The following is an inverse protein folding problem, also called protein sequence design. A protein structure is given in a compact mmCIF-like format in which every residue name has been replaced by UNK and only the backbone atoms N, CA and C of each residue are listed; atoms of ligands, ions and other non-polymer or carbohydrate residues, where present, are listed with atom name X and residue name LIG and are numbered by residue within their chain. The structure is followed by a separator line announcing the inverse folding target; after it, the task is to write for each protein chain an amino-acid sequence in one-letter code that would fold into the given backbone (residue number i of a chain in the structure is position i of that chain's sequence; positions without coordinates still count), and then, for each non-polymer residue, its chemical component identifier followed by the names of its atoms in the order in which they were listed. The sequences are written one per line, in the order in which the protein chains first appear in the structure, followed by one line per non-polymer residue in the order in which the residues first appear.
data_IF_957308789648
#
_entry.id   IF_957308789648
#
_cell.length_a   1.000
_cell.length_b   1.000
_cell.length_c   1.000
_cell.angle_alpha   90.00
_cell.angle_beta   90.00
_cell.angle_gamma   90.00
#
_symmetry.space_group_name_H-M   'P 1'
#
loop_
_entity.id
_entity.type
_entity.pdbx_description
1 polymer ?
#
# COMPACT_ATOMS: atom_id res chain seq x y z
N UNK A 1 -20.28 14.01 7.86
CA UNK A 1 -20.80 12.79 8.79
C UNK A 1 -19.58 12.15 8.45
N UNK A 2 -18.90 11.88 7.38
CA UNK A 2 -17.49 11.02 7.39
C UNK A 2 -16.39 11.40 7.98
N UNK A 3 -16.37 12.92 8.40
CA UNK A 3 -15.17 13.37 9.24
C UNK A 3 -15.13 12.82 10.61
N UNK A 4 -16.43 13.26 10.96
CA UNK A 4 -17.06 12.84 12.71
C UNK A 4 -16.49 11.21 12.64
N UNK A 5 -17.43 10.37 11.66
CA UNK A 5 -16.89 9.38 11.76
C UNK A 5 -15.71 8.93 11.96
N UNK A 6 -14.57 9.43 11.44
CA UNK A 6 -13.24 9.08 11.20
C UNK A 6 -12.43 9.67 11.76
N UNK A 7 -13.29 10.87 12.71
CA UNK A 7 -12.45 11.47 14.46
C UNK A 7 -12.52 10.79 15.54
N UNK A 8 -13.98 10.40 15.70
CA UNK A 8 -14.55 9.32 16.53
C UNK A 8 -13.83 8.09 16.70
N UNK A 9 -13.36 7.43 15.37
CA UNK A 9 -12.44 6.57 15.30
C UNK A 9 -11.22 6.37 16.01
N UNK A 10 -10.83 7.48 15.24
CA UNK A 10 -9.03 7.27 15.99
C UNK A 10 -9.03 8.21 17.27
N UNK A 11 -9.74 9.26 17.73
CA UNK A 11 -9.88 9.61 18.69
C UNK A 11 -10.32 8.29 20.23
N UNK A 12 -11.45 7.34 19.83
CA UNK A 12 -11.60 6.18 20.27
C UNK A 12 -10.49 5.15 20.56
N UNK A 13 -9.53 5.37 19.25
CA UNK A 13 -8.50 4.14 19.27
C UNK A 13 -7.58 4.61 20.16
N UNK A 14 -6.88 5.88 20.22
CA UNK A 14 -5.87 6.54 20.93
C UNK A 14 -6.05 5.94 22.43
N UNK A 15 -6.80 5.40 23.68
CA UNK A 15 -6.68 5.09 24.73
C UNK A 15 -6.03 3.33 24.38
N UNK A 16 -6.64 2.36 23.88
CA UNK A 16 -5.92 1.26 23.10
C UNK A 16 -4.54 1.53 22.58
N UNK A 17 -4.40 2.53 21.85
CA UNK A 17 -3.27 2.55 21.20
C UNK A 17 -2.24 3.28 22.20
N UNK A 18 -2.20 3.13 22.95
CA UNK A 18 -1.57 4.30 24.35
C UNK A 18 -1.16 3.02 25.30
N UNK A 19 -2.13 1.78 25.47
CA UNK A 19 -2.23 0.96 26.33
C UNK A 19 -1.32 -0.02 25.18
N UNK A 20 -1.49 -0.54 23.83
CA UNK A 20 -0.70 -1.18 23.19
C UNK A 20 -0.33 -0.75 22.12
N UNK A 21 1.04 -0.33 21.99
CA UNK A 21 1.50 0.59 20.61
C UNK A 21 1.46 -0.38 19.32
N UNK A 22 1.73 -1.29 19.52
CA UNK A 22 1.17 -2.34 18.14
C UNK A 22 0.05 -2.16 17.57
N UNK A 23 -1.11 -1.42 18.41
CA UNK A 23 -2.74 -1.28 17.90
C UNK A 23 -2.46 0.39 17.02
N UNK A 24 -1.58 1.48 17.53
CA UNK A 24 -1.17 2.09 16.98
C UNK A 24 -0.28 2.43 15.27
N UNK A 25 0.72 1.30 15.53
CA UNK A 25 0.92 0.93 14.22
C UNK A 25 0.27 0.19 13.20
N UNK A 26 -1.02 -0.46 13.80
CA UNK A 26 -1.54 -0.91 13.01
C UNK A 26 -2.72 0.19 11.95
N UNK A 27 -3.21 0.88 13.12
CA UNK A 27 -4.04 2.51 13.00
C UNK A 27 -2.96 3.65 12.01
N UNK A 28 -1.88 3.65 11.98
CA UNK A 28 -0.77 4.25 11.42
C UNK A 28 -0.65 3.44 9.85
N UNK A 29 -0.37 2.48 10.00
CA UNK A 29 -0.10 1.93 8.62
C UNK A 29 -1.77 1.80 7.86
N UNK A 30 -2.49 1.94 8.45
CA UNK A 30 -4.09 1.76 7.78
C UNK A 30 -4.24 3.33 7.83
N UNK A 31 -3.42 4.63 7.87
CA UNK A 31 -3.92 6.25 7.66
C UNK A 31 -3.01 6.32 6.36
N UNK A 32 -1.88 5.86 6.95
CA UNK A 32 -0.56 5.74 5.68
C UNK A 32 -0.72 5.13 4.36
N UNK A 33 -1.36 4.08 4.15
CA UNK A 33 -1.67 3.42 3.16
C UNK A 33 -3.60 3.69 2.34
N UNK A 34 -4.19 3.66 3.17
CA UNK A 34 -5.53 3.80 2.66
C UNK A 34 -5.80 5.37 2.85
N UNK A 35 -4.76 6.16 3.03
CA UNK A 35 -5.65 7.97 3.27
C UNK A 35 -6.88 7.63 3.55
N UNK A 36 -7.51 7.33 4.58
CA UNK A 36 -9.06 7.51 4.46
C UNK A 36 -9.55 8.80 5.13
N UNK A 37 -8.82 10.03 5.65
CA UNK A 37 -9.02 11.15 5.63
C UNK A 37 -9.01 11.88 4.06
N UNK A 38 -8.55 11.30 3.30
CA UNK A 38 -8.92 12.30 1.52
C UNK A 38 -10.14 11.74 1.16
N UNK A 39 -10.78 11.07 1.70
CA UNK A 39 -11.87 10.62 1.17
C UNK A 39 -13.07 11.18 2.03
N UNK A 40 -12.57 11.91 3.23
CA UNK A 40 -13.88 12.54 3.80
C UNK A 40 -13.87 14.07 3.14
N UNK A 41 -14.82 15.22 3.74
CA UNK A 41 -15.13 16.61 2.86
C UNK A 41 -14.62 17.66 3.63
N UNK A 42 -14.32 17.56 4.65
CA UNK A 42 -14.61 19.00 6.07
C UNK A 42 -12.95 18.43 6.49
N UNK A 43 -13.10 18.71 7.92
CA UNK A 43 -11.97 19.27 8.68
C UNK A 43 -10.92 18.12 8.87
N UNK A 44 -10.94 17.07 8.66
CA UNK A 44 -10.81 15.90 8.80
C UNK A 44 -9.40 15.62 7.16
N UNK A 45 -9.76 16.48 5.92
CA UNK A 45 -9.22 16.40 5.00
C UNK A 45 -8.04 16.92 5.76
N UNK A 46 -7.17 17.83 6.43
CA UNK A 46 -6.57 19.00 6.72
C UNK A 46 -5.72 18.62 8.26
N UNK A 47 -6.67 17.65 8.99
CA UNK A 47 -6.04 17.60 10.58
C UNK A 47 -4.81 16.70 10.20
N UNK A 48 -3.54 16.32 10.75
CA UNK A 48 -2.48 15.63 10.49
C UNK A 48 -2.71 14.46 11.45
N UNK A 49 -3.46 13.50 10.97
CA UNK A 49 -4.35 12.16 11.49
C UNK A 49 -2.88 11.38 11.52
N UNK A 50 -2.04 11.12 10.69
CA UNK A 50 -1.40 10.54 10.64
C UNK A 50 0.14 10.62 11.12
N UNK A 51 0.27 12.21 12.31
CA UNK A 51 1.49 12.64 12.87
C UNK A 51 1.20 12.57 14.52
N UNK A 52 -0.34 13.00 14.68
CA UNK A 52 -1.10 12.56 15.65
C UNK A 52 -0.60 11.25 16.38
N UNK A 53 -1.58 10.21 15.06
CA UNK A 53 -1.33 8.87 15.57
C UNK A 53 0.59 8.01 15.71
N UNK A 54 1.38 8.37 14.52
CA UNK A 54 2.67 8.44 14.90
C UNK A 54 3.02 8.97 16.47
N UNK A 55 3.29 10.20 16.93
CA UNK A 55 3.39 10.43 18.21
C UNK A 55 2.74 9.50 19.38
N UNK A 56 1.54 9.30 19.49
CA UNK A 56 1.49 8.47 20.25
C UNK A 56 1.30 7.47 20.10
N UNK A 57 2.00 6.57 19.25
CA UNK A 57 2.65 5.32 19.29
C UNK A 57 3.88 5.34 19.96
N UNK A 58 4.47 6.34 19.32
CA UNK A 58 5.77 6.18 20.05
C UNK A 58 5.67 6.73 21.20
N UNK A 59 4.58 7.40 21.95
CA UNK A 59 4.94 7.88 23.54
C UNK A 59 4.51 6.07 24.01
N UNK A 60 3.35 5.81 23.45
CA UNK A 60 3.47 4.57 23.93
C UNK A 60 4.11 3.48 23.96
N UNK A 61 4.95 3.26 22.94
CA UNK A 61 6.37 2.37 22.87
C UNK A 61 7.71 2.88 24.09
N UNK A 62 7.56 3.99 23.62
CA UNK A 62 8.48 4.43 25.30
C UNK A 62 8.27 4.13 26.64
N UNK A 63 6.81 3.83 27.42
CA UNK A 63 6.12 3.90 28.23
C UNK A 63 5.59 2.58 28.31
N UNK A 64 5.27 1.92 27.36
CA UNK A 64 5.02 0.22 27.40
C UNK A 64 6.31 -0.65 28.10
N UNK A 65 6.10 -2.25 28.49
CA UNK A 65 6.92 -2.73 28.64
C UNK A 65 7.18 -4.06 27.23
N UNK A 66 6.97 -3.25 25.82
CA UNK A 66 6.79 -3.82 24.77
C UNK A 66 8.60 -3.73 24.27
N UNK A 67 9.00 -4.51 24.02
CA UNK A 67 10.76 -4.64 23.30
C UNK A 67 10.96 -4.06 22.43
N UNK A 68 11.69 -3.23 22.32
CA UNK A 68 12.37 -2.24 22.14
C UNK A 68 13.61 -2.68 21.38
N UNK A 69 13.78 -3.78 21.30
CA UNK A 69 15.25 -4.24 20.16
C UNK A 69 14.85 -4.21 18.99
N UNK A 70 15.67 -3.47 18.40
CA UNK A 70 15.91 -3.23 16.99
C UNK A 70 16.34 -4.69 16.30
N UNK A 71 16.17 -5.62 15.25
CA UNK A 71 16.68 -6.56 14.70
C UNK A 71 17.50 -6.11 13.83
N UNK A 72 18.98 -5.59 14.41
CA UNK A 72 19.92 -5.77 13.39
C UNK A 72 19.85 -6.48 12.11
N UNK A 73 19.22 -6.48 11.14
CA UNK A 73 20.10 -7.05 10.00
C UNK A 73 21.19 -6.64 9.08
N UNK A 74 21.56 -7.64 7.74
CA UNK A 74 21.80 -6.31 7.13
C UNK A 74 21.36 -5.01 6.18
N UNK A 75 19.88 -5.73 5.95
CA UNK A 75 18.79 -4.84 5.63
C UNK A 75 18.64 -4.03 6.36
N UNK A 76 18.78 -3.71 7.71
CA UNK A 76 18.14 -2.58 8.84
C UNK A 76 19.08 -1.70 9.04
N UNK A 77 20.66 -2.27 8.56
CA UNK A 77 21.98 -1.73 8.61
C UNK A 77 22.02 -0.89 7.17
N UNK A 78 21.53 -1.20 6.08
CA UNK A 78 21.43 -0.97 5.09
C UNK A 78 20.56 0.54 4.93
N UNK A 79 19.13 0.44 5.79
CA UNK A 79 18.45 1.42 5.68
C UNK A 79 18.66 2.66 6.20
N UNK A 80 19.56 2.36 7.49
CA UNK A 80 20.59 3.19 8.40
C UNK A 80 21.66 4.15 7.33
N UNK A 81 22.42 2.95 6.51
CA UNK A 81 23.15 3.84 5.99
C UNK A 81 22.59 4.48 4.80
N UNK A 82 21.54 4.10 4.10
CA UNK A 82 20.25 5.10 2.95
C UNK A 82 20.12 5.99 3.70
N UNK A 83 19.84 6.02 5.05
CA UNK A 83 19.50 7.75 5.20
C UNK A 83 20.64 8.06 5.45
N UNK A 84 21.35 7.95 6.16
CA UNK A 84 22.62 8.71 6.20
C UNK A 84 23.65 9.47 5.06
N UNK A 85 22.97 8.62 3.99
CA UNK A 85 23.19 8.86 2.54
C UNK A 85 22.97 9.73 2.01
N UNK A 86 21.64 9.70 1.88
CA UNK A 86 20.35 10.48 0.92
C UNK A 86 20.74 11.91 2.26
N UNK A 87 21.07 11.92 3.59
CA UNK A 87 20.96 13.38 3.83
C UNK A 87 22.44 13.77 4.11
N UNK A 88 23.44 13.18 3.59
CA UNK A 88 24.58 13.74 2.87
C UNK A 88 24.25 14.40 1.87
N UNK A 89 24.16 13.69 0.96
CA UNK A 89 23.78 13.98 -0.58
C UNK A 89 22.54 15.29 -0.90
N UNK A 90 21.40 15.34 0.48
CA UNK A 90 20.88 16.24 0.95
C UNK A 90 21.75 17.95 1.06
N UNK A 91 22.66 17.97 2.02
CA UNK A 91 23.39 19.15 2.51
C UNK A 91 24.14 19.52 0.81
N UNK A 92 24.11 18.71 -0.26
CA UNK A 92 24.99 19.41 -1.25
C UNK A 92 23.84 19.09 -2.45
N UNK A 93 22.58 19.32 -2.28
CA UNK A 93 21.37 19.32 -3.26
C UNK A 93 21.44 20.51 -4.21
N UNK A 94 21.29 20.75 -5.19
CA UNK A 94 21.18 22.13 -6.09
C UNK A 94 19.71 22.82 -5.69
N UNK A 95 19.04 22.27 -4.77
CA UNK A 95 17.70 23.20 -4.61
C UNK A 95 17.70 22.23 -2.76
N UNK A 96 18.32 23.33 -1.80
CA UNK A 96 18.12 22.50 -0.94
C UNK A 96 17.01 22.64 0.10
N UNK A 97 16.03 23.33 0.17
CA UNK A 97 14.55 23.35 0.46
C UNK A 97 14.05 22.18 0.56
N UNK A 98 13.78 22.06 -1.05
CA UNK A 98 12.97 21.02 -1.33
C UNK A 98 13.44 19.44 -1.18
N UNK A 99 15.14 19.79 -1.11
CA UNK A 99 15.98 18.08 -0.92
C UNK A 99 15.60 18.00 0.78
N UNK A 100 15.28 19.35 1.62
CA UNK A 100 15.27 18.56 2.80
C UNK A 100 13.93 18.07 3.28
N UNK A 101 13.12 18.80 2.65
CA UNK A 101 11.42 18.79 2.60
C UNK A 101 11.17 16.77 2.71
N UNK A 102 11.82 16.25 1.15
CA UNK A 102 11.96 15.30 0.82
C UNK A 102 12.68 13.99 1.94
N UNK A 103 13.82 15.00 2.22
CA UNK A 103 14.36 14.06 3.56
C UNK A 103 13.64 13.81 4.91
N UNK A 104 13.36 14.96 5.48
CA UNK A 104 12.60 14.78 6.37
C UNK A 104 11.29 13.72 6.23
N UNK A 105 10.80 13.97 5.02
CA UNK A 105 9.25 13.09 4.66
C UNK A 105 9.85 11.20 5.14
N UNK A 106 11.00 11.24 4.20
CA UNK A 106 12.02 9.98 4.28
C UNK A 106 12.21 9.65 6.03
N UNK A 107 12.72 10.52 6.19
CA UNK A 107 13.29 9.95 7.92
C UNK A 107 12.18 9.81 8.56
N UNK A 108 11.00 10.63 8.87
CA UNK A 108 9.56 9.59 9.49
C UNK A 108 9.17 8.29 9.35
N UNK A 109 9.28 8.50 7.51
CA UNK A 109 8.95 6.99 7.24
C UNK A 109 9.87 6.11 8.10
N UNK A 110 11.04 6.18 7.84
CA UNK A 110 12.26 5.29 8.31
C UNK A 110 12.00 4.93 9.43
N UNK A 111 11.49 5.93 10.46
CA UNK A 111 11.79 5.79 12.29
C UNK A 111 10.30 4.98 12.18
N UNK A 112 9.08 5.02 11.53
CA UNK A 112 8.25 4.58 11.76
C UNK A 112 8.56 2.72 11.34
N UNK A 113 9.03 2.61 10.13
CA UNK A 113 9.73 1.43 9.75
C UNK A 113 10.65 0.95 10.63
N UNK A 114 11.68 1.38 11.60
CA UNK A 114 12.07 0.63 12.77
C UNK A 114 10.99 0.45 13.86
N UNK A 115 10.02 1.30 13.98
CA UNK A 115 8.67 1.33 15.13
C UNK A 115 8.07 -0.13 14.69
N UNK A 116 8.12 -0.53 13.47
CA UNK A 116 7.81 -1.61 12.80
C UNK A 116 8.72 -3.16 12.88
N UNK A 117 9.81 -2.82 12.74
CA UNK A 117 10.64 -4.19 12.89
C UNK A 117 10.92 -4.60 14.12
N UNK A 118 10.45 -3.65 15.87
CA UNK A 118 10.62 -3.76 16.59
C UNK A 118 9.24 -4.53 17.55
N UNK A 119 8.40 -3.95 16.88
CA UNK A 119 6.64 -4.19 17.22
C UNK A 119 6.23 -5.52 16.48
N UNK A 120 6.56 -5.37 15.57
CA UNK A 120 6.40 -7.02 14.61
C UNK A 120 6.87 -8.50 14.74
N UNK A 121 6.85 -8.33 16.00
CA UNK A 121 7.96 -9.57 16.74
C UNK A 121 7.64 -11.13 16.66
N UNK A 122 6.46 -11.34 16.04
CA UNK A 122 5.83 -12.43 16.18
C UNK A 122 4.83 -12.54 14.87
N UNK A 123 4.29 -14.17 14.35
CA UNK A 123 3.85 -14.48 13.71
C UNK A 123 2.19 -13.58 13.46
N UNK A 124 1.63 -13.90 14.32
CA UNK A 124 0.50 -13.30 14.37
C UNK A 124 0.19 -11.67 14.30
N UNK A 125 1.45 -10.78 14.23
CA UNK A 125 1.31 -9.56 14.42
C UNK A 125 1.87 -9.45 12.86
N UNK A 126 2.95 -10.35 12.42
CA UNK A 126 3.15 -9.88 10.84
C UNK A 126 1.61 -10.16 9.92
N UNK A 127 0.55 -11.27 10.66
CA UNK A 127 -0.34 -11.78 9.67
C UNK A 127 -1.39 -10.54 9.72
N UNK A 128 -1.75 -9.84 10.81
CA UNK A 128 -2.68 -8.83 11.45
C UNK A 128 -2.19 -6.93 10.14
N UNK A 129 -0.52 -7.10 10.15
CA UNK A 129 -0.12 -6.08 9.52
C UNK A 129 -0.73 -6.83 7.91
N UNK A 130 0.21 -7.51 7.88
CA UNK A 130 -0.61 -7.89 6.02
C UNK A 130 -1.76 -7.92 5.70
N UNK A 131 -2.92 -7.61 6.70
CA UNK A 131 -4.20 -8.11 6.73
C UNK A 131 -4.59 -6.19 6.57
N UNK A 132 -3.93 -5.62 7.35
CA UNK A 132 -4.45 -4.12 7.79
C UNK A 132 -3.64 -3.39 6.22
N UNK A 133 -2.43 -3.92 5.58
CA UNK A 133 -2.06 -3.73 3.80
C UNK A 133 -2.96 -3.61 3.38
N UNK A 134 -3.73 -4.95 3.20
CA UNK A 134 -4.46 -5.71 1.69
C UNK A 134 -5.75 -4.88 1.99
N UNK A 135 -6.75 -4.67 3.30
CA UNK A 135 -7.49 -4.24 3.44
C UNK A 135 -7.23 -2.83 2.85
N UNK A 136 -6.74 -1.90 2.74
CA UNK A 136 -5.95 -0.55 2.88
C UNK A 136 -5.79 -0.48 1.22
N UNK A 137 -4.76 -1.06 1.00
CA UNK A 137 -4.50 -0.90 -0.85
C UNK A 137 -5.59 -1.86 -1.52
N UNK A 138 -5.99 -2.76 -1.04
CA UNK A 138 -7.17 -3.69 -1.99
C UNK A 138 -8.43 -3.10 -1.91
N UNK A 139 -8.79 -2.02 -1.28
CA UNK A 139 -9.85 -1.14 -1.02
C UNK A 139 -9.84 -0.57 -2.69
N UNK A 140 -8.57 -0.01 -2.79
CA UNK A 140 -8.41 1.33 -4.02
C UNK A 140 -7.70 -0.18 -5.20
N UNK A 141 -7.92 -1.30 -5.16
CA UNK A 141 -7.63 -2.57 -6.09
C UNK A 141 -9.39 -2.77 -6.18
N UNK A 142 -10.31 -3.15 -5.50
CA UNK A 142 -11.20 -3.43 -5.38
C UNK A 142 -12.34 -2.10 -6.22
N UNK A 143 -12.29 -0.85 -5.72
CA UNK A 143 -12.57 0.37 -6.55
C UNK A 143 -12.41 0.50 -8.03
N UNK A 144 -10.69 0.61 -8.07
CA UNK A 144 -10.40 0.77 -9.18
C UNK A 144 -10.61 -0.25 -10.30
N UNK A 145 -10.61 -1.49 -9.95
CA UNK A 145 -11.32 -2.61 -11.33
C UNK A 145 -12.60 -2.22 -11.39
N UNK A 146 -13.71 -2.33 -10.60
CA UNK A 146 -14.71 -1.99 -10.65
C UNK A 146 -15.24 -0.96 -11.81
N UNK A 147 -14.32 -0.17 -11.05
CA UNK A 147 -14.91 1.29 -12.13
C UNK A 147 -14.04 1.30 -13.09
N UNK A 148 -12.62 0.57 -13.68
CA UNK A 148 -12.50 0.32 -15.17
C UNK A 148 -13.27 -0.52 -15.86
N UNK A 149 -14.08 -1.65 -15.45
CA UNK A 149 -14.91 -3.05 -15.98
C UNK A 149 -15.77 -1.84 -16.24
N UNK A 150 -16.79 -0.77 -15.55
CA UNK A 150 -17.77 -0.38 -15.90
C UNK A 150 -17.89 0.59 -16.76
N UNK A 151 -16.65 1.64 -16.51
CA UNK A 151 -16.15 2.52 -17.90
C UNK A 151 -15.80 1.71 -19.30
N UNK A 152 -15.41 0.68 -19.13
CA UNK A 152 -14.52 -0.22 -20.54
C UNK A 152 -13.25 0.88 -20.34
N UNK A 153 -13.10 0.63 -19.44
CA UNK A 153 -11.58 1.41 -19.29
C UNK A 153 -10.93 2.98 -19.89
N UNK A 154 -11.98 3.46 -20.42
CA UNK A 154 -11.81 4.93 -20.97
C UNK A 154 -11.13 5.87 -20.13
N UNK A 155 -11.45 5.86 -18.53
CA UNK A 155 -11.26 6.71 -17.59
C UNK A 155 -9.81 6.21 -16.63
N UNK A 156 -9.07 6.78 -16.52
CA UNK A 156 -7.70 6.75 -15.21
C UNK A 156 -8.27 6.21 -14.40
N UNK A 157 -7.48 5.46 -13.71
CA UNK A 157 -7.93 5.24 -12.36
C UNK A 157 -6.64 5.68 -11.42
N UNK A 158 -7.10 6.55 -10.72
CA UNK A 158 -6.15 7.60 -9.70
C UNK A 158 -6.30 7.05 -7.90
N UNK A 159 -5.34 7.39 -7.38
CA UNK A 159 -5.31 7.00 -6.09
C UNK A 159 -5.59 8.27 -5.25
N UNK A 160 -6.23 8.26 -4.26
CA UNK A 160 -6.69 9.55 -3.04
C UNK A 160 -5.64 10.50 -3.25
N UNK A 161 -6.03 12.17 -3.58
CA UNK A 161 -5.34 12.95 -3.61
C UNK A 161 -4.24 13.18 -2.51
N UNK A 162 -3.40 14.17 -2.95
CA UNK A 162 -2.63 14.32 -2.05
C UNK A 162 -2.09 13.46 -1.20
N UNK A 163 -2.20 12.33 -1.51
CA UNK A 163 -1.33 11.11 -1.08
C UNK A 163 0.32 10.34 -1.74
N UNK A 164 0.69 9.35 -1.17
CA UNK A 164 2.07 8.78 -1.55
C UNK A 164 1.27 8.17 -3.16
N UNK A 165 0.00 7.57 -2.76
CA UNK A 165 -0.34 6.81 -4.27
C UNK A 165 -1.69 7.76 -4.79
N UNK A 166 -1.75 8.79 -4.76
CA UNK A 166 -2.36 9.99 -5.75
C UNK A 166 -2.39 9.43 -7.36
N UNK A 167 -0.68 9.50 -7.76
CA UNK A 167 -0.80 9.44 -9.33
C UNK A 167 -0.93 8.15 -9.89
N UNK A 168 -1.20 7.45 -10.77
CA UNK A 168 -0.97 6.32 -11.75
C UNK A 168 -0.06 5.20 -11.50
N UNK A 169 0.91 5.92 -11.15
CA UNK A 169 1.91 4.92 -11.40
C UNK A 169 2.89 4.34 -10.25
N UNK A 170 2.57 5.18 -8.91
CA UNK A 170 2.20 4.90 -7.52
C UNK A 170 1.17 4.29 -7.26
N UNK A 171 0.33 4.73 -7.43
CA UNK A 171 -1.10 3.38 -7.51
C UNK A 171 -0.70 1.91 -7.85
N UNK A 172 -0.43 2.23 -9.18
CA UNK A 172 -0.06 0.59 -10.22
C UNK A 172 0.54 0.03 -8.95
N UNK A 173 1.87 0.78 -9.00
CA UNK A 173 3.06 -0.51 -7.56
C UNK A 173 2.63 -0.81 -7.03
N UNK A 174 1.95 0.22 -6.08
CA UNK A 174 1.26 -0.29 -4.59
C UNK A 174 0.21 -1.26 -4.68
N UNK A 175 -0.68 -1.16 -5.62
CA UNK A 175 -1.55 -2.69 -6.30
C UNK A 175 -0.87 -3.67 -6.53
N UNK A 176 0.34 -3.84 -7.09
CA UNK A 176 1.39 -4.63 -7.85
C UNK A 176 1.80 -5.59 -6.83
N UNK A 177 2.37 -4.58 -5.32
CA UNK A 177 2.92 -5.04 -4.59
C UNK A 177 2.11 -5.99 -3.49
N UNK A 178 0.46 -5.65 -3.67
CA UNK A 178 -0.50 -6.47 -2.93
C UNK A 178 -0.94 -7.67 -2.95
N UNK A 179 -0.66 -7.73 -4.25
CA UNK A 179 -1.17 -8.57 -5.21
C UNK A 179 -0.58 -10.26 -4.30
N UNK A 180 1.01 -10.11 -3.99
CA UNK A 180 1.62 -11.11 -3.37
C UNK A 180 1.20 -11.54 -2.15
N UNK A 181 0.86 -10.52 -0.92
CA UNK A 181 -0.26 -10.11 0.00
C UNK A 181 -1.41 -10.89 0.04
N UNK A 182 -2.63 -10.73 -0.56
CA UNK A 182 -3.74 -11.34 -1.08
C UNK A 182 -3.72 -12.51 -1.61
N UNK A 183 -2.17 -13.07 -1.77
CA UNK A 183 -2.14 -14.36 -2.15
C UNK A 183 -1.43 -15.46 -0.63
N UNK A 184 -1.13 -14.67 -0.04
CA UNK A 184 -0.14 -15.31 1.44
C UNK A 184 -1.29 -15.21 2.14
N UNK A 185 -2.63 -14.43 2.61
CA UNK A 185 -3.68 -14.17 2.75
C UNK A 185 -4.79 -15.35 2.78
N UNK A 186 -4.88 -15.43 1.49
CA UNK A 186 -5.37 -17.01 0.91
C UNK A 186 -5.05 -18.11 1.25
N UNK A 187 -3.80 -18.46 1.00
CA UNK A 187 -3.31 -19.38 1.89
C UNK A 187 -3.36 -19.80 3.01
N UNK A 188 -3.12 -18.83 3.93
CA UNK A 188 -3.62 -19.28 5.58
C UNK A 188 -4.83 -18.90 5.83
N UNK A 189 -5.81 -18.52 5.11
CA UNK A 189 -7.20 -18.70 5.73
C UNK A 189 -7.73 -20.03 5.34
N UNK A 190 -8.52 -20.30 6.41
CA UNK A 190 -9.23 -21.25 6.80
C UNK A 190 -10.71 -21.11 5.86
N UNK A 191 -11.66 -20.29 6.14
CA UNK A 191 -12.69 -19.87 5.32
C UNK A 191 -12.59 -19.93 4.37
N UNK A 192 -13.40 -20.97 3.54
CA UNK A 192 -13.57 -20.46 1.88
C UNK A 192 -14.07 -19.28 1.62
N UNK A 193 -15.30 -18.37 1.85
CA UNK A 193 -15.60 -17.41 1.43
C UNK A 193 -14.55 -16.08 1.66
N UNK A 194 -13.38 -16.46 2.51
CA UNK A 194 -12.34 -15.09 2.29
C UNK A 194 -11.33 -15.71 1.35
N UNK A 195 -11.41 -17.03 1.05
CA UNK A 195 -10.46 -17.12 0.17
C UNK A 195 -10.82 -17.08 -1.03
N UNK A 196 -12.19 -16.75 -1.59
CA UNK A 196 -12.79 -16.83 -2.79
C UNK A 196 -12.67 -15.30 -2.47
N UNK A 197 -13.10 -14.65 -1.92
CA UNK A 197 -13.04 -12.98 -1.40
C UNK A 197 -11.89 -12.29 -2.20
N UNK A 198 -10.95 -13.04 -1.30
CA UNK A 198 -9.51 -12.38 -2.01
C UNK A 198 -8.62 -13.07 -3.37
N UNK A 199 -9.18 -13.83 -3.92
CA UNK A 199 -9.05 -14.45 -5.34
C UNK A 199 -10.05 -13.42 -6.27
N UNK A 200 -11.22 -12.95 -6.05
CA UNK A 200 -12.11 -11.81 -6.35
C UNK A 200 -11.07 -10.60 -6.63
N UNK A 201 -10.84 -10.80 -5.14
CA UNK A 201 -9.98 -8.78 -5.19
C UNK A 201 -8.68 -8.91 -5.53
N UNK A 202 -8.17 -9.60 -5.94
CA UNK A 202 -6.65 -10.05 -6.84
C UNK A 202 -7.28 -9.88 -8.14
N UNK A 203 -8.39 -10.81 -8.80
CA UNK A 203 -8.66 -10.13 -10.08
C UNK A 203 -9.01 -8.66 -10.23
N UNK A 204 -9.76 -8.02 -9.50
CA UNK A 204 -9.73 -6.41 -9.68
C UNK A 204 -8.44 -5.70 -9.41
N UNK A 205 -7.91 -6.33 -8.46
CA UNK A 205 -6.67 -5.31 -8.59
C UNK A 205 -5.60 -5.47 -9.79
N UNK A 206 -5.89 -6.65 -10.28
CA UNK A 206 -5.23 -6.66 -11.63
C UNK A 206 -6.04 -6.15 -12.94
N UNK A 207 -7.35 -6.01 -12.81
CA UNK A 207 -7.88 -5.38 -13.44
C UNK A 207 -7.47 -3.79 -13.68
N UNK A 208 -7.50 -3.30 -12.11
CA UNK A 208 -7.28 -1.67 -11.64
C UNK A 208 -5.97 -1.05 -12.11
N UNK A 209 -4.88 -2.14 -12.19
CA UNK A 209 -3.72 -1.62 -12.38
C UNK A 209 -3.55 -1.75 -14.21
N UNK A 210 -4.44 -2.22 -14.99
CA UNK A 210 -5.18 -1.57 -16.28
C UNK A 210 -5.14 0.01 -16.34
N UNK A 211 -6.29 -0.27 -15.89
CA UNK A 211 -6.59 0.54 -15.90
C UNK A 211 -5.96 2.13 -15.12
N UNK A 212 -5.24 1.87 -14.78
CA UNK A 212 -4.02 3.46 -14.16
C UNK A 212 -3.31 3.31 -15.07
N UNK A 213 -3.14 2.52 -16.84
CA UNK A 213 -2.51 3.20 -18.03
C UNK A 213 -0.91 3.30 -17.71
N UNK A 214 -0.57 2.66 -16.51
CA UNK A 214 1.34 2.62 -16.00
C UNK A 214 1.53 2.16 -16.79
N UNK A 215 2.49 2.49 -17.54
CA UNK A 215 3.58 1.20 -18.23
C UNK A 215 4.54 0.56 -17.09
N UNK A 216 5.25 1.29 -16.31
CA UNK A 216 5.44 0.23 -15.55
C UNK A 216 4.30 -0.87 -14.40
N UNK A 217 3.59 0.14 -14.36
CA UNK A 217 2.40 -1.12 -13.51
C UNK A 217 1.86 -1.94 -14.42
N UNK A 218 2.16 -2.10 -15.73
CA UNK A 218 2.00 -3.26 -16.37
C UNK A 218 3.29 -4.20 -16.63
N UNK A 219 4.72 -4.00 -16.36
CA UNK A 219 5.28 -5.07 -16.51
C UNK A 219 5.32 -5.26 -15.07
N UNK A 220 5.54 -4.78 -14.40
CA UNK A 220 5.37 -4.98 -12.66
C UNK A 220 4.15 -6.15 -12.68
N UNK A 221 3.01 -6.19 -13.36
CA UNK A 221 1.83 -7.33 -12.97
C UNK A 221 2.20 -8.13 -13.54
N UNK A 222 3.21 -8.22 -14.85
CA UNK A 222 3.38 -9.43 -15.35
C UNK A 222 4.27 -10.23 -14.77
N UNK A 223 5.56 -9.33 -14.44
CA UNK A 223 6.41 -9.87 -13.38
C UNK A 223 6.09 -10.76 -12.31
N UNK A 224 4.88 -10.12 -11.44
CA UNK A 224 4.50 -10.57 -10.40
C UNK A 224 3.48 -11.84 -10.56
N UNK A 225 2.18 -11.54 -11.56
CA UNK A 225 2.04 -12.64 -11.99
C UNK A 225 2.37 -14.01 -12.83
N UNK A 226 3.91 -13.82 -13.18
CA UNK A 226 4.81 -14.94 -13.66
C UNK A 226 5.70 -15.23 -12.18
N UNK A 227 5.65 -14.80 -11.56
CA UNK A 227 6.37 -15.02 -10.28
C UNK A 227 5.24 -15.51 -9.40
N UNK A 228 3.87 -15.42 -8.97
CA UNK A 228 2.82 -16.26 -8.38
C UNK A 228 2.22 -17.48 -9.48
N UNK A 229 2.36 -17.19 -10.83
CA UNK A 229 2.54 -18.48 -11.27
C UNK A 229 3.29 -19.74 -11.23
N UNK A 230 4.49 -19.11 -10.99
CA UNK A 230 6.06 -19.77 -10.65
C UNK A 230 5.66 -20.48 -9.27
N UNK A 231 5.59 -19.99 -8.66
CA UNK A 231 5.57 -20.42 -7.04
C UNK A 231 3.85 -21.66 -6.50
N UNK A 232 3.09 -21.06 -8.01
CA UNK A 232 1.83 -21.96 -7.13
C UNK A 232 1.82 -23.23 -7.49
N UNK A 233 1.19 -23.88 -6.25
CA UNK A 233 1.17 -25.53 -6.84
C UNK A 233 -0.22 -25.73 -7.04
N UNK A 234 -1.33 -24.43 -7.52
CA UNK A 234 -2.23 -25.09 -8.08
C UNK A 234 -2.25 -23.56 -9.20
N UNK A 235 -1.22 -24.18 -9.78
CA UNK A 235 -1.20 -23.22 -11.20
C UNK A 235 -2.39 -22.93 -11.85
N UNK A 236 -3.93 -23.57 -12.26
CA UNK A 236 -4.65 -23.13 -12.69
C UNK A 236 -4.94 -21.92 -12.43
N UNK A 237 -5.29 -21.76 -10.90
CA UNK A 237 -6.39 -20.86 -10.85
C UNK A 237 -5.25 -19.18 -10.54
N UNK A 238 -4.10 -19.70 -11.06
CA UNK A 238 -3.12 -18.18 -11.40
C UNK A 238 -3.12 -18.13 -12.76
N UNK A 239 -3.60 -18.96 -13.83
CA UNK A 239 -3.65 -19.56 -15.19
C UNK A 239 -5.11 -18.62 -15.58
N UNK A 240 -6.02 -18.87 -14.58
CA UNK A 240 -7.81 -18.16 -14.93
C UNK A 240 -7.45 -16.76 -14.38
N UNK A 241 -6.87 -16.08 -13.09
CA UNK A 241 -6.94 -14.95 -12.75
C UNK A 241 -6.09 -14.34 -14.22
N UNK A 242 -5.03 -14.47 -14.65
CA UNK A 242 -3.98 -14.14 -15.63
C UNK A 242 -4.76 -14.03 -17.02
N UNK A 243 -5.99 -14.80 -17.43
CA UNK A 243 -6.23 -14.93 -18.96
C UNK A 243 -7.34 -14.48 -18.54
N UNK A 244 -8.01 -14.25 -17.41
CA UNK A 244 -9.32 -13.28 -17.47
C UNK A 244 -8.59 -11.33 -17.42
N UNK A 245 -7.61 -11.31 -17.04
CA UNK A 245 -6.99 -10.13 -17.01
C UNK A 245 -6.53 -9.45 -17.93
N UNK A 246 -5.78 -10.44 -19.18
CA UNK A 246 -5.68 -10.44 -20.31
C UNK A 246 -7.09 -10.18 -21.57
N UNK A 247 -8.00 -11.35 -20.98
CA UNK A 247 -9.31 -10.63 -21.81
C UNK A 247 -9.62 -9.47 -21.67
N UNK A 248 -10.24 -8.95 -20.20
CA UNK A 248 -10.08 -7.70 -19.73
C UNK A 248 -9.53 -6.67 -20.59
N UNK A 249 -8.12 -6.82 -21.05
CA UNK A 249 -7.14 -6.02 -21.56
C UNK A 249 -7.29 -5.69 -22.94
N UNK A 250 -7.81 -6.79 -23.83
CA UNK A 250 -7.97 -7.54 -24.90
C UNK A 250 -9.49 -6.59 -25.31
N UNK A 251 -10.51 -6.81 -24.37
CA UNK A 251 -11.68 -6.61 -24.70
C UNK A 251 -12.48 -5.40 -24.54
N UNK A 252 -11.82 -4.69 -22.84
CA UNK A 252 -12.19 -3.43 -22.66
C UNK A 252 -11.79 -2.36 -23.01
N UNK A 253 -10.50 -2.18 -23.10
CA UNK A 253 -9.36 -1.06 -22.91
C UNK A 253 -9.11 -0.32 -24.26
N UNK A 254 -8.93 0.85 -24.70
CA UNK A 254 -10.22 1.72 -25.65
C UNK A 254 -7.97 1.94 -26.68
N UNK A 255 -8.29 2.44 -27.25
CA UNK A 255 -7.13 2.56 -28.59
C UNK A 255 -6.21 3.73 -27.73
N UNK A 256 -6.77 4.52 -26.89
CA UNK A 256 -5.45 5.60 -26.00
C UNK A 256 -4.84 4.46 -24.91
N UNK A 257 -5.58 3.75 -24.48
CA UNK A 257 -4.44 2.76 -23.53
C UNK A 257 -3.66 1.79 -24.34
N UNK A 258 -4.06 1.45 -25.89
CA UNK A 258 -3.07 0.53 -26.49
C UNK A 258 -1.72 1.40 -27.14
N UNK A 259 -2.35 2.72 -27.35
CA UNK A 259 -0.96 3.61 -28.12
C UNK A 259 -0.16 3.95 -26.75
N UNK A 260 -0.60 4.13 -25.66
CA UNK A 260 0.32 4.55 -24.54
C UNK A 260 1.29 2.89 -24.28
N UNK A 261 0.72 2.16 -24.58
CA UNK A 261 1.52 1.15 -24.37
C UNK A 261 2.47 0.55 -25.39
N UNK A 262 1.96 1.12 -26.23
CA UNK A 262 2.87 0.51 -27.62
C UNK A 262 4.41 1.83 -27.56
N UNK A 263 4.27 2.51 -26.40
CA UNK A 263 5.27 3.15 -26.59
C UNK A 263 6.38 2.41 -25.92
N UNK A 264 6.41 1.27 -25.08
CA UNK A 264 7.06 0.29 -24.72
C UNK A 264 8.11 -0.24 -25.68
N UNK A 265 7.42 -0.67 -27.21
CA UNK A 265 8.24 -1.17 -27.62
C UNK A 265 9.45 -0.25 -28.58
N UNK A 266 9.09 1.40 -27.99
CA UNK A 266 10.48 2.37 -28.62
C UNK A 266 11.44 3.08 -27.38
N UNK A 267 11.16 2.74 -26.36
CA UNK A 267 11.94 2.71 -25.47
C UNK A 267 13.57 2.02 -25.11
#
# INVERSE_FOLDING_TARGET
MRDIALALFIFGMIPYILMRPYVGLLVWSWLGYMNPNRLCYGFAISFPWVLLVAIVTLASLLFSKESKRIPWSTISVLLVMFLLWTGLTTFYAAVPDSAWEVWLEFAKILIMAFVTLMLVNNRERMHWLVWMIVVSLGFYGLKGGIFTILHGGANHVFGPPASFIADNNALALALCMTLPFMRYLQLNSSSKFVRTGLGFAMLLTGVAVLGTYSRGGLIALAIVAGALFLKSRGRLAVVVVIVAVGFVAYHFMPAQWTDRMDTLQHA
#
